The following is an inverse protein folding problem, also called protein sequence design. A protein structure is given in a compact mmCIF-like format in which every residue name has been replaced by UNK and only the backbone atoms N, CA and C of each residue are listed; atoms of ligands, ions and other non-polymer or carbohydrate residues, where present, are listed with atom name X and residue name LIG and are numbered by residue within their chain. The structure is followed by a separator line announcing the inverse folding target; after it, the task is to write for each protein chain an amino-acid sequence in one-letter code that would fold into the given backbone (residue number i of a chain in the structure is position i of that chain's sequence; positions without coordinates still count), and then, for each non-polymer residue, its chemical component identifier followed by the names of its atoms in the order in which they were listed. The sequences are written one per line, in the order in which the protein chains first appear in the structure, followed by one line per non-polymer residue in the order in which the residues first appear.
data_IF_435949803663
#
_entry.id   IF_435949803663
#
_cell.length_a   1.000
_cell.length_b   1.000
_cell.length_c   1.000
_cell.angle_alpha   90.00
_cell.angle_beta   90.00
_cell.angle_gamma   90.00
#
_symmetry.space_group_name_H-M   'P 1'
#
loop_
_entity.id
_entity.type
_entity.pdbx_description
1 polymer ?
#
# COMPACT_ATOMS: atom_id res chain seq x y z
N UNK A 1 32.72 -5.41 4.40
CA UNK A 1 31.08 -4.98 3.63
C UNK A 1 31.49 -4.97 2.07
N UNK A 2 30.57 -5.58 1.00
CA UNK A 2 31.17 -5.29 -0.47
C UNK A 2 30.93 -4.15 -1.12
N UNK A 3 31.83 -3.88 -1.75
CA UNK A 3 31.48 -2.84 -2.75
C UNK A 3 30.44 -2.95 -3.69
N UNK A 4 29.68 -1.83 -4.26
CA UNK A 4 28.91 -2.41 -5.76
C UNK A 4 29.60 -2.68 -6.89
N UNK A 5 29.13 -4.22 -7.61
CA UNK A 5 29.56 -4.54 -8.35
C UNK A 5 29.69 -3.41 -10.08
N UNK A 6 30.03 -3.50 -10.99
CA UNK A 6 30.57 -2.55 -12.13
C UNK A 6 28.86 -2.86 -12.67
N UNK A 7 28.00 -3.23 -12.93
CA UNK A 7 26.18 -3.51 -13.09
C UNK A 7 25.43 -3.15 -12.17
N UNK A 8 25.82 -2.61 -10.76
CA UNK A 8 24.90 -2.09 -10.25
C UNK A 8 25.60 -0.60 -10.26
N UNK A 9 26.99 -0.51 -10.20
CA UNK A 9 27.13 1.00 -10.33
C UNK A 9 26.80 1.47 -11.44
N UNK A 10 26.58 0.79 -12.76
CA UNK A 10 26.10 1.58 -13.94
C UNK A 10 24.23 1.50 -13.74
N UNK A 11 23.47 0.70 -12.87
CA UNK A 11 22.31 1.00 -12.51
C UNK A 11 22.24 2.30 -11.33
N UNK A 12 22.97 2.46 -10.48
CA UNK A 12 23.31 3.87 -9.74
C UNK A 12 22.87 5.05 -10.95
N UNK A 13 24.27 4.75 -11.80
CA UNK A 13 24.63 6.10 -13.09
C UNK A 13 23.10 6.06 -13.60
N UNK A 14 22.26 4.96 -13.60
CA UNK A 14 21.03 5.63 -14.61
C UNK A 14 20.06 6.36 -13.91
N UNK A 15 19.85 5.65 -12.58
CA UNK A 15 19.02 6.28 -11.71
C UNK A 15 19.65 7.46 -10.55
N UNK A 16 20.39 8.54 -11.04
CA UNK A 16 21.16 9.39 -10.43
C UNK A 16 20.50 10.44 -9.52
N UNK A 17 19.12 10.91 -10.25
CA UNK A 17 18.55 11.44 -9.35
C UNK A 17 17.65 11.02 -8.25
N UNK A 18 17.35 9.84 -8.62
CA UNK A 18 16.51 8.96 -7.68
C UNK A 18 16.84 8.08 -6.90
N UNK A 19 18.36 7.22 -6.94
CA UNK A 19 19.41 6.21 -6.12
C UNK A 19 20.56 6.65 -5.73
N UNK A 20 20.64 6.77 -4.53
CA UNK A 20 22.52 7.01 -4.23
C UNK A 20 22.26 5.79 -3.29
N UNK A 21 23.62 4.94 -3.59
CA UNK A 21 24.35 3.94 -2.26
C UNK A 21 25.50 5.03 -1.76
N UNK A 22 24.49 3.93 0.05
CA UNK A 22 25.95 3.92 0.91
C UNK A 22 26.58 3.27 1.18
N UNK A 23 28.22 2.94 1.44
CA UNK A 23 28.55 1.89 2.20
C UNK A 23 28.31 1.63 3.47
N UNK A 24 27.84 1.02 4.17
CA UNK A 24 27.53 0.65 6.19
C UNK A 24 27.04 -0.56 6.27
N UNK A 25 26.68 -0.56 7.25
CA UNK A 25 26.07 -1.15 7.82
C UNK A 25 24.83 -0.07 8.97
N UNK A 26 23.59 -0.71 9.00
CA UNK A 26 22.49 -0.38 9.77
C UNK A 26 22.66 -0.98 11.45
N UNK A 27 23.63 -1.66 11.69
CA UNK A 27 24.12 -2.24 13.16
C UNK A 27 25.01 -1.15 13.61
N UNK A 28 25.42 0.38 12.75
CA UNK A 28 26.16 0.93 13.09
C UNK A 28 25.59 2.38 13.28
N UNK A 29 25.19 3.22 14.02
CA UNK A 29 24.41 4.38 15.03
C UNK A 29 24.72 5.45 14.19
N UNK A 30 26.26 5.58 13.80
CA UNK A 30 26.62 6.67 12.68
C UNK A 30 26.72 6.70 11.28
N UNK A 31 26.35 5.28 11.00
CA UNK A 31 25.57 4.98 9.70
C UNK A 31 24.42 5.05 9.18
N UNK A 32 23.71 4.80 10.78
CA UNK A 32 21.80 4.94 10.46
C UNK A 32 21.71 6.49 10.33
N UNK A 33 22.74 7.71 10.54
CA UNK A 33 22.44 8.87 11.19
C UNK A 33 23.00 9.76 9.70
N UNK A 34 23.85 8.75 8.78
CA UNK A 34 24.35 9.47 7.74
C UNK A 34 23.11 9.15 6.61
N UNK A 35 22.78 8.09 6.71
CA UNK A 35 21.65 8.00 6.25
C UNK A 35 20.23 8.86 5.87
N UNK A 36 20.06 9.19 7.42
CA UNK A 36 19.23 10.20 8.02
C UNK A 36 17.79 9.30 7.92
N UNK A 37 17.89 7.69 8.57
CA UNK A 37 16.79 6.87 9.08
C UNK A 37 15.68 8.01 9.85
N UNK A 38 15.78 8.69 10.58
CA UNK A 38 14.98 9.28 11.27
C UNK A 38 14.27 10.46 10.48
N UNK A 39 14.92 10.91 9.50
CA UNK A 39 13.68 11.69 8.01
C UNK A 39 13.13 10.85 7.63
N UNK A 40 13.56 9.42 7.33
CA UNK A 40 13.26 8.77 6.12
C UNK A 40 11.47 8.26 6.70
N UNK A 41 10.66 8.01 5.38
CA UNK A 41 9.54 7.79 5.82
C UNK A 41 9.52 6.23 5.72
N UNK A 42 10.25 5.16 5.07
CA UNK A 42 10.09 3.81 5.40
C UNK A 42 11.52 3.24 5.15
N UNK A 43 12.05 2.04 5.95
CA UNK A 43 13.03 1.07 5.85
C UNK A 43 12.93 -0.28 5.43
N UNK A 44 13.38 -0.78 4.21
CA UNK A 44 12.89 -2.01 3.62
C UNK A 44 14.04 -2.71 3.53
N UNK A 45 14.20 -3.67 4.28
CA UNK A 45 15.01 -5.06 4.76
C UNK A 45 14.99 -5.91 3.38
N UNK A 46 15.78 -6.03 2.75
CA UNK A 46 15.40 -7.31 1.50
C UNK A 46 16.09 -8.66 2.72
N UNK A 47 15.65 -9.65 2.21
CA UNK A 47 16.57 -11.25 2.28
C UNK A 47 16.85 -11.99 0.97
N UNK A 48 17.80 -11.84 1.27
CA UNK A 48 18.65 -13.28 0.24
C UNK A 48 17.74 -14.78 0.28
N UNK A 49 17.20 -14.60 -0.59
CA UNK A 49 15.97 -15.75 -1.55
C UNK A 49 17.07 -16.80 -1.63
N UNK A 50 17.93 -17.07 -1.86
CA UNK A 50 19.16 -18.10 -2.21
C UNK A 50 20.47 -18.35 -1.31
N UNK A 51 19.97 -17.71 0.34
CA UNK A 51 20.67 -18.37 1.28
C UNK A 51 20.47 -19.64 1.68
N UNK A 52 21.95 -20.21 2.05
CA UNK A 52 22.03 -21.68 2.45
C UNK A 52 20.93 -22.13 3.70
N UNK A 53 21.17 -21.16 4.91
CA UNK A 53 20.35 -21.25 6.00
C UNK A 53 19.61 -20.05 5.56
N UNK A 54 18.00 -20.45 6.04
CA UNK A 54 16.96 -19.54 6.20
C UNK A 54 16.85 -18.72 7.25
N UNK A 55 16.75 -19.61 8.38
CA UNK A 55 16.76 -19.35 9.56
C UNK A 55 17.91 -18.11 10.04
N UNK A 56 19.04 -18.79 9.50
CA UNK A 56 20.42 -17.70 10.02
C UNK A 56 19.89 -16.28 9.25
N UNK A 57 19.53 -16.39 7.78
CA UNK A 57 18.99 -15.19 7.22
C UNK A 57 18.23 -14.12 8.14
N UNK A 58 17.16 -14.51 8.84
CA UNK A 58 15.56 -14.30 8.78
C UNK A 58 16.50 -13.72 10.44
N UNK A 59 17.06 -14.24 11.19
CA UNK A 59 17.35 -13.65 12.39
C UNK A 59 18.55 -12.63 12.45
N UNK A 60 19.60 -12.57 11.05
CA UNK A 60 20.06 -11.62 10.66
C UNK A 60 19.29 -10.28 10.46
N UNK A 61 18.42 -10.31 9.72
CA UNK A 61 17.31 -9.36 9.03
C UNK A 61 16.43 -8.89 10.64
N UNK A 62 15.72 -9.67 11.33
CA UNK A 62 15.61 -9.17 12.34
C UNK A 62 16.31 -8.58 13.62
N UNK A 63 17.41 -8.61 13.49
CA UNK A 63 18.77 -8.01 14.25
C UNK A 63 19.08 -6.49 13.33
N UNK A 64 18.13 -6.49 12.16
CA UNK A 64 18.89 -5.38 11.70
C UNK A 64 17.63 -4.46 11.92
N UNK A 65 16.22 -4.79 12.03
CA UNK A 65 14.88 -4.23 12.30
C UNK A 65 15.18 -3.64 14.07
N UNK A 66 15.61 -4.56 14.42
CA UNK A 66 15.83 -4.03 16.17
C UNK A 66 16.97 -2.99 15.89
N UNK A 67 17.87 -3.02 15.65
CA UNK A 67 19.08 -1.94 15.67
C UNK A 67 18.06 -0.30 14.88
N UNK A 68 17.62 -0.72 13.69
CA UNK A 68 16.49 0.58 13.14
C UNK A 68 15.93 1.15 13.85
N UNK A 69 14.81 0.35 14.77
CA UNK A 69 13.34 0.66 15.66
C UNK A 69 14.27 1.19 17.15
N UNK A 70 15.52 0.88 17.27
CA UNK A 70 16.67 1.11 18.14
C UNK A 70 16.74 2.66 18.19
N UNK A 71 17.21 2.77 17.02
CA UNK A 71 17.45 4.49 16.59
C UNK A 71 16.63 5.41 16.18
N UNK A 72 15.35 5.15 15.51
CA UNK A 72 14.08 5.66 15.65
C UNK A 72 12.83 4.30 15.96
N UNK A 73 12.10 4.76 16.66
CA UNK A 73 11.05 3.33 16.69
C UNK A 73 10.06 4.25 16.20
N UNK A 74 9.51 5.54 15.73
CA UNK A 74 8.27 5.90 14.82
C UNK A 74 8.51 5.23 13.60
N UNK A 75 9.59 4.99 12.67
CA UNK A 75 9.94 4.71 11.44
C UNK A 75 9.14 3.64 10.76
N UNK A 76 8.30 3.53 9.85
CA UNK A 76 7.79 2.44 9.47
C UNK A 76 8.76 1.19 8.80
N UNK A 77 8.74 0.45 9.37
CA UNK A 77 9.75 -1.18 8.66
C UNK A 77 8.68 -2.06 8.18
N UNK A 78 9.54 -2.23 6.66
CA UNK A 78 8.90 -3.35 5.98
C UNK A 78 10.16 -4.93 5.91
N UNK A 79 9.85 -5.56 6.41
CA UNK A 79 10.99 -6.43 6.08
C UNK A 79 10.62 -7.89 5.43
N UNK A 80 11.39 -8.75 5.15
CA UNK A 80 11.02 -9.83 4.18
C UNK A 80 12.08 -10.80 4.47
N UNK A 81 11.03 -12.09 5.45
CA UNK A 81 11.43 -13.16 6.25
C UNK A 81 11.09 -14.45 5.38
N UNK A 82 12.10 -15.47 5.38
CA UNK A 82 11.83 -16.18 4.38
C UNK A 82 10.83 -17.55 5.26
N UNK A 83 10.71 -17.74 6.53
CA UNK A 83 10.03 -18.45 7.56
C UNK A 83 9.03 -17.88 7.92
N UNK A 84 7.66 -18.87 8.25
CA UNK A 84 6.71 -18.12 9.13
C UNK A 84 6.90 -18.01 10.32
N UNK A 85 7.75 -19.09 10.73
CA UNK A 85 7.49 -19.35 12.45
C UNK A 85 8.89 -17.93 13.00
N UNK A 86 9.62 -17.88 12.31
CA UNK A 86 10.39 -16.71 12.33
C UNK A 86 9.62 -15.29 12.59
N UNK A 87 8.45 -14.86 11.83
CA UNK A 87 7.62 -13.92 11.95
C UNK A 87 7.37 -13.48 14.21
N UNK A 88 7.17 -14.39 14.57
CA UNK A 88 7.01 -14.41 16.06
C UNK A 88 7.60 -13.35 16.99
N UNK A 89 9.03 -13.79 16.23
CA UNK A 89 10.10 -12.58 17.17
C UNK A 89 10.03 -11.40 16.84
N UNK A 90 9.20 -10.64 15.70
CA UNK A 90 9.22 -9.55 15.53
C UNK A 90 8.16 -8.71 16.38
N UNK A 91 7.42 -9.49 16.96
CA UNK A 91 6.28 -9.24 17.50
C UNK A 91 6.84 -9.15 19.11
N UNK A 92 7.90 -9.86 19.19
CA UNK A 92 8.71 -8.89 21.00
C UNK A 92 9.15 -8.17 20.34
N UNK A 93 9.29 -7.24 19.66
CA UNK A 93 9.91 -6.16 19.55
C UNK A 93 9.03 -4.77 20.17
N UNK A 94 9.33 -4.24 21.51
CA UNK A 94 8.37 -3.19 22.02
C UNK A 94 7.58 -2.13 21.01
N UNK A 95 8.80 -1.64 20.01
CA UNK A 95 8.51 -0.41 19.23
C UNK A 95 8.05 -0.95 17.68
N UNK A 96 7.69 -2.01 17.68
CA UNK A 96 7.08 -2.60 16.38
C UNK A 96 5.31 -2.69 16.09
N UNK A 97 4.93 -1.66 15.36
CA UNK A 97 3.58 -1.66 15.32
C UNK A 97 3.18 -1.96 14.00
N UNK A 98 2.43 -3.07 13.80
CA UNK A 98 1.32 -2.88 12.43
C UNK A 98 0.38 -1.68 12.08
N UNK A 99 0.52 -1.05 13.28
CA UNK A 99 -0.79 0.22 13.45
C UNK A 99 0.19 1.39 12.33
N UNK A 100 1.36 1.33 12.84
CA UNK A 100 1.87 2.43 11.89
C UNK A 100 2.61 1.93 10.59
N UNK A 101 2.01 0.32 10.26
CA UNK A 101 2.60 -0.14 9.03
C UNK A 101 3.73 -0.48 9.06
N UNK A 102 4.62 -1.58 10.39
CA UNK A 102 5.50 -2.17 10.18
C UNK A 102 4.74 -3.41 9.56
N UNK A 103 5.53 -3.92 8.11
CA UNK A 103 4.90 -5.12 7.89
C UNK A 103 5.93 -6.19 7.40
N UNK A 104 5.04 -7.30 7.66
CA UNK A 104 6.61 -8.56 7.27
C UNK A 104 5.89 -8.88 6.41
N UNK A 105 6.38 -9.55 5.68
CA UNK A 105 6.10 -9.89 4.10
C UNK A 105 6.99 -10.95 3.95
N UNK A 106 6.41 -12.42 4.23
CA UNK A 106 6.79 -13.96 4.71
C UNK A 106 6.81 -14.92 3.16
N UNK A 107 7.89 -15.20 2.37
CA UNK A 107 8.13 -15.59 1.44
C UNK A 107 7.54 -16.93 1.33
N UNK A 108 7.58 -18.05 2.45
CA UNK A 108 7.02 -19.01 1.95
C UNK A 108 5.53 -19.15 2.70
N UNK A 109 5.25 -17.90 3.81
CA UNK A 109 3.56 -17.80 4.07
C UNK A 109 2.85 -17.51 2.45
N UNK A 110 3.15 -16.46 1.55
CA UNK A 110 2.85 -16.02 0.50
C UNK A 110 2.81 -16.76 -0.87
N UNK A 111 4.30 -17.65 -0.87
CA UNK A 111 4.32 -18.31 -1.97
C UNK A 111 3.50 -19.88 -1.98
N UNK A 112 3.26 -20.48 -0.39
CA UNK A 112 2.62 -21.66 -0.27
C UNK A 112 1.30 -21.29 -0.82
N UNK A 113 0.73 -19.94 -0.06
CA UNK A 113 -0.84 -19.84 0.39
C UNK A 113 -1.02 -19.42 -1.46
N UNK A 114 -0.23 -18.95 -1.97
CA UNK A 114 -0.68 -18.62 -3.82
C UNK A 114 -1.12 -20.38 -4.43
N UNK A 115 0.27 -21.12 -4.11
CA UNK A 115 0.13 -22.38 -4.59
C UNK A 115 -1.24 -23.22 -4.22
N UNK A 116 -1.82 -22.90 -2.65
CA UNK A 116 -2.79 -23.29 -1.88
C UNK A 116 -4.20 -23.20 -3.08
N UNK A 117 -4.62 -21.86 -2.81
CA UNK A 117 -5.71 -21.15 -3.63
C UNK A 117 -5.84 -21.77 -4.93
N UNK A 118 -4.52 -21.84 -6.13
CA UNK A 118 -4.50 -22.77 -6.84
C UNK A 118 -4.82 -23.69 -7.39
N UNK A 119 -4.61 -24.56 -6.26
CA UNK A 119 -5.19 -25.72 -6.34
C UNK A 119 -6.95 -25.90 -6.32
N UNK A 120 -7.42 -24.61 -5.55
CA UNK A 120 -9.18 -24.71 -5.77
C UNK A 120 -9.21 -23.90 -6.81
N UNK A 121 -8.97 -23.11 -7.77
CA UNK A 121 -8.42 -22.24 -8.63
C UNK A 121 -7.76 -22.41 -9.76
N UNK A 122 -7.47 -23.21 -10.64
CA UNK A 122 -6.07 -23.34 -11.11
C UNK A 122 -6.07 -22.01 -12.25
N UNK A 123 -4.54 -21.32 -11.77
CA UNK A 123 -4.35 -19.40 -12.70
C UNK A 123 -4.39 -18.81 -11.58
N UNK A 124 -4.84 -19.18 -10.40
CA UNK A 124 -5.15 -18.18 -9.15
C UNK A 124 -3.68 -17.37 -9.46
N UNK A 125 -2.62 -18.54 -8.74
CA UNK A 125 -1.61 -17.38 -8.63
C UNK A 125 -0.51 -16.59 -9.51
N UNK A 126 -0.98 -16.81 -10.68
CA UNK A 126 -0.91 -15.79 -11.93
C UNK A 126 -1.25 -14.74 -11.95
N UNK A 127 -2.65 -14.44 -12.02
CA UNK A 127 -3.59 -13.70 -12.08
C UNK A 127 -3.20 -12.54 -10.27
N UNK A 128 -2.46 -13.28 -9.42
CA UNK A 128 -2.62 -12.38 -8.46
C UNK A 128 -1.05 -12.03 -8.37
N UNK A 129 -0.36 -12.46 -8.99
CA UNK A 129 1.13 -12.27 -9.57
C UNK A 129 1.15 -10.83 -10.60
N UNK A 130 0.34 -11.18 -11.36
CA UNK A 130 0.38 -10.08 -12.38
C UNK A 130 -0.21 -8.94 -11.63
N UNK A 131 -1.34 -9.13 -10.85
CA UNK A 131 -2.07 -7.99 -9.57
C UNK A 131 -0.79 -6.84 -8.92
N UNK A 132 0.03 -7.22 -8.33
CA UNK A 132 1.48 -7.12 -7.25
C UNK A 132 2.29 -6.63 -8.52
N UNK A 133 2.35 -6.80 -9.64
CA UNK A 133 3.99 -6.56 -10.83
C UNK A 133 3.55 -5.27 -11.67
N UNK A 134 3.97 -3.93 -11.44
CA UNK A 134 3.57 -3.08 -12.41
C UNK A 134 4.28 -3.73 -13.60
N UNK A 135 3.31 -3.60 -14.69
CA UNK A 135 3.48 -3.77 -15.88
C UNK A 135 2.74 -2.83 -17.26
N UNK A 136 3.85 -2.45 -17.98
CA UNK A 136 3.15 -1.64 -19.21
C UNK A 136 2.58 -2.85 -20.16
N UNK A 137 1.85 -2.83 -21.06
CA UNK A 137 1.58 -3.76 -21.63
C UNK A 137 1.34 -2.66 -22.98
N UNK A 138 1.85 -3.25 -24.19
CA UNK A 138 1.70 -3.02 -25.25
C UNK A 138 1.17 -4.21 -26.41
N UNK A 139 -0.12 -3.97 -26.72
CA UNK A 139 -1.26 -5.00 -27.56
C UNK A 139 -0.16 -4.32 -29.11
N UNK A 140 -0.19 -6.15 -29.65
CA UNK A 140 0.12 -5.49 -31.51
C UNK A 140 -0.58 -6.29 -31.89
N UNK A 141 -0.96 -5.64 -33.43
CA UNK A 141 -1.44 -6.69 -34.47
C UNK A 141 -0.62 -8.12 -34.93
N UNK A 142 0.58 -7.66 -34.81
CA UNK A 142 0.91 -9.44 -35.12
C UNK A 142 1.31 -10.12 -33.99
N UNK A 143 0.73 -9.93 -32.83
CA UNK A 143 0.74 -10.58 -31.46
C UNK A 143 -0.84 -11.18 -31.91
N UNK A 144 -0.42 -12.86 -31.61
CA UNK A 144 -1.81 -13.84 -31.36
C UNK A 144 -2.82 -13.25 -30.41
N UNK A 145 -3.99 -13.05 -31.04
CA UNK A 145 -5.07 -12.97 -30.00
C UNK A 145 -4.95 -13.20 -28.52
N UNK A 146 -4.83 -14.40 -28.20
CA UNK A 146 -5.17 -15.22 -26.77
C UNK A 146 -3.64 -13.94 -25.86
N UNK A 147 -2.66 -13.91 -26.88
CA UNK A 147 -1.68 -13.21 -25.92
C UNK A 147 -2.16 -11.94 -25.63
N UNK A 148 -2.74 -10.72 -26.81
CA UNK A 148 -3.07 -9.75 -26.43
C UNK A 148 -4.16 -9.90 -25.28
N UNK A 149 -5.04 -10.60 -25.09
CA UNK A 149 -6.11 -10.55 -24.51
C UNK A 149 -5.32 -10.66 -22.93
N UNK A 150 -4.50 -11.51 -22.88
CA UNK A 150 -3.77 -12.01 -21.94
C UNK A 150 -2.33 -10.82 -20.96
N UNK A 151 -1.98 -10.00 -22.14
CA UNK A 151 -1.15 -8.76 -21.97
C UNK A 151 -2.15 -7.36 -21.47
N UNK A 152 -3.54 -7.32 -22.23
CA UNK A 152 -4.39 -6.63 -21.21
C UNK A 152 -4.54 -6.99 -19.68
N UNK A 153 -4.92 -8.39 -19.42
CA UNK A 153 -4.67 -8.48 -18.18
C UNK A 153 -4.02 -8.03 -17.25
N UNK A 154 -2.66 -8.29 -17.62
CA UNK A 154 -1.40 -7.96 -17.07
C UNK A 154 -1.45 -6.41 -16.58
N UNK A 155 -1.83 -5.69 -17.23
CA UNK A 155 -1.80 -4.20 -16.93
C UNK A 155 -2.87 -4.24 -15.95
N UNK A 156 -3.40 -4.88 -15.42
CA UNK A 156 -4.65 -4.31 -14.22
C UNK A 156 -3.35 -4.40 -13.15
N UNK A 157 -3.95 -3.38 -12.17
CA UNK A 157 -3.48 -3.85 -10.94
C UNK A 157 -4.08 -3.83 -9.49
N UNK A 158 -3.66 -3.76 -8.35
CA UNK A 158 -4.67 -3.34 -7.13
C UNK A 158 -4.57 -2.23 -6.72
N UNK A 159 -5.59 -0.95 -6.42
CA UNK A 159 -5.42 -0.05 -5.76
C UNK A 159 -6.02 0.18 -4.89
N UNK A 160 -6.10 1.30 -4.23
CA UNK A 160 -7.15 1.63 -2.50
C UNK A 160 -7.23 2.98 -2.98
N UNK A 161 -8.68 3.14 -2.81
CA UNK A 161 -9.24 4.58 -2.79
C UNK A 161 -10.68 4.88 -1.96
N UNK A 162 -10.58 6.01 -1.40
CA UNK A 162 -12.19 6.40 -0.85
C UNK A 162 -13.04 6.29 -1.76
N UNK A 163 -14.57 6.26 -1.30
CA UNK A 163 -15.58 6.26 -2.03
C UNK A 163 -16.21 7.34 -1.45
N UNK A 164 -16.77 7.77 -2.76
CA UNK A 164 -17.70 8.91 -2.06
C UNK A 164 -18.73 9.25 -1.64
N UNK A 165 -19.28 9.89 -1.20
CA UNK A 165 -20.15 9.98 -0.36
C UNK A 165 -21.74 9.45 -0.53
N UNK A 166 -21.44 9.59 -2.65
CA UNK A 166 -22.97 8.90 -3.05
C UNK A 166 -22.84 7.11 -2.48
N UNK A 167 -21.33 6.64 -2.28
CA UNK A 167 -21.95 5.04 -1.84
C UNK A 167 -22.45 4.63 -0.59
N UNK A 168 -22.36 5.93 0.38
CA UNK A 168 -22.92 6.08 1.66
C UNK A 168 -24.60 5.23 1.76
N UNK A 169 -24.66 4.17 2.95
CA UNK A 169 -25.68 3.58 2.97
C UNK A 169 -26.33 2.16 2.12
N UNK A 170 -25.51 2.54 0.80
CA UNK A 170 -25.35 1.88 -0.42
C UNK A 170 -25.05 0.26 0.00
N UNK A 171 -25.68 -0.79 -0.44
CA UNK A 171 -25.27 -2.29 -0.15
C UNK A 171 -24.04 -2.69 -0.93
N UNK A 172 -22.54 -3.43 -0.74
CA UNK A 172 -21.34 -3.30 -1.35
C UNK A 172 -21.90 -4.34 -2.74
N UNK A 173 -23.19 -4.91 -2.66
CA UNK A 173 -23.39 -5.18 -4.43
C UNK A 173 -24.09 -4.31 -4.99
N UNK A 174 -24.71 -3.44 -4.95
CA UNK A 174 -25.14 -2.06 -5.49
C UNK A 174 -24.18 -1.15 -6.21
N UNK A 175 -22.69 -1.44 -4.68
CA UNK A 175 -21.69 -0.31 -5.12
C UNK A 175 -20.99 -1.26 -6.23
N UNK A 176 -20.52 -2.58 -6.10
CA UNK A 176 -19.52 -2.89 -7.04
C UNK A 176 -20.53 -2.98 -8.39
N UNK A 177 -21.94 -2.88 -8.45
CA UNK A 177 -22.32 -2.54 -10.10
C UNK A 177 -22.43 -1.48 -10.39
N UNK A 178 -22.04 -0.85 -9.50
CA UNK A 178 -22.17 1.15 -10.38
C UNK A 178 -20.76 1.17 -10.40
N UNK A 179 -19.67 0.78 -9.80
CA UNK A 179 -18.48 0.43 -9.88
C UNK A 179 -18.07 -0.11 -11.46
N UNK A 180 -18.72 -1.06 -11.59
CA UNK A 180 -18.49 -2.16 -12.84
C UNK A 180 -18.81 -1.69 -14.00
N UNK A 181 -20.52 -1.06 -14.43
CA UNK A 181 -21.17 -1.10 -15.09
C UNK A 181 -20.62 0.79 -15.78
N UNK A 182 -20.78 1.52 -14.45
CA UNK A 182 -20.64 3.11 -14.85
C UNK A 182 -19.72 3.75 -14.81
N UNK A 183 -18.15 3.57 -13.98
CA UNK A 183 -17.08 3.74 -13.89
C UNK A 183 -15.71 2.69 -14.26
N UNK A 184 -16.53 1.72 -14.84
CA UNK A 184 -15.34 0.58 -15.28
C UNK A 184 -14.08 0.28 -14.49
N UNK A 185 -14.31 0.16 -13.08
CA UNK A 185 -13.92 -0.61 -11.77
C UNK A 185 -14.19 -1.85 -11.64
N UNK A 186 -13.13 -2.70 -11.15
CA UNK A 186 -13.71 -3.81 -10.48
C UNK A 186 -13.21 -3.60 -8.83
N UNK A 187 -14.34 -3.21 -7.81
CA UNK A 187 -14.59 -3.20 -6.18
C UNK A 187 -14.15 -5.29 -6.03
N UNK A 188 -13.11 -5.16 -5.39
CA UNK A 188 -13.10 -5.96 -4.70
C UNK A 188 -13.88 -6.03 -3.61
N UNK A 189 -12.88 -5.51 -2.36
CA UNK A 189 -13.35 -5.64 -0.58
C UNK A 189 -13.55 -3.95 -0.53
N UNK A 190 -13.92 -3.93 1.05
CA UNK A 190 -14.27 -2.83 1.24
C UNK A 190 -13.34 -2.94 3.00
N UNK A 191 -13.21 -1.86 3.53
CA UNK A 191 -12.43 -1.80 4.79
C UNK A 191 -13.46 -1.20 5.27
N UNK A 192 -14.05 -2.51 6.43
CA UNK A 192 -15.04 -1.93 7.50
C UNK A 192 -14.45 -1.75 9.35
N UNK A 193 -14.77 -0.58 9.27
CA UNK A 193 -14.29 -0.03 10.60
C UNK A 193 -14.87 -0.96 11.44
N UNK A 194 -14.31 -1.41 13.02
CA UNK A 194 -14.99 -2.04 14.20
C UNK A 194 -15.79 -1.24 14.69
N UNK A 195 -17.39 -1.91 15.25
CA UNK A 195 -17.90 -0.60 16.07
C UNK A 195 -17.43 -0.90 17.40
N UNK A 196 -16.44 -1.53 17.71
CA UNK A 196 -16.16 -1.54 19.77
C UNK A 196 -14.87 -0.63 19.57
N UNK A 197 -14.99 0.08 20.32
CA UNK A 197 -13.84 1.22 21.06
C UNK A 197 -12.23 0.39 20.94
N UNK A 198 -11.91 1.07 20.11
CA UNK A 198 -10.22 0.76 19.89
C UNK A 198 -10.05 -1.09 18.78
N UNK A 199 -11.68 -1.95 18.48
CA UNK A 199 -11.15 -2.22 17.46
C UNK A 199 -11.03 -2.23 16.36
N UNK A 200 -9.90 -2.80 15.77
CA UNK A 200 -9.14 -2.40 14.31
C UNK A 200 -10.17 -3.01 13.10
N UNK A 201 -9.78 -1.74 11.95
CA UNK A 201 -10.60 -2.10 10.75
C UNK A 201 -10.01 -3.14 10.03
N UNK A 202 -10.76 -3.72 9.78
CA UNK A 202 -10.80 -5.05 8.65
C UNK A 202 -11.58 -4.80 7.78
N UNK A 203 -10.44 -5.71 6.50
CA UNK A 203 -10.59 -5.74 5.23
C UNK A 203 -11.82 -6.79 5.00
N UNK A 204 -13.30 -6.55 4.35
CA UNK A 204 -14.07 -7.38 3.96
C UNK A 204 -14.19 -7.77 2.37
N UNK A 205 -13.72 -8.72 1.92
CA UNK A 205 -13.37 -9.43 0.30
C UNK A 205 -15.19 -9.75 0.18
N UNK A 206 -15.91 -9.13 -0.71
CA UNK A 206 -16.66 -9.09 -1.42
C UNK A 206 -18.20 -9.47 0.03
N UNK A 207 -18.21 -8.30 0.93
CA UNK A 207 -18.87 -8.68 2.38
C UNK A 207 -20.68 -8.63 1.70
N UNK A 208 -21.13 -8.52 0.65
CA UNK A 208 -22.38 -8.75 -0.16
C UNK A 208 -23.33 -7.56 0.62
N UNK A 209 -24.19 -8.08 1.34
CA UNK A 209 -25.26 -7.01 1.90
C UNK A 209 -25.30 -5.73 2.80
N UNK A 210 -23.26 -6.00 2.70
CA UNK A 210 -23.06 -4.81 3.96
C UNK A 210 -23.51 -3.33 3.61
N UNK A 211 -23.74 -2.58 4.24
CA UNK A 211 -23.60 -1.30 3.86
C UNK A 211 -22.64 -0.69 4.24
N UNK A 212 -22.10 0.46 3.27
CA UNK A 212 -21.40 1.28 3.03
C UNK A 212 -21.24 2.70 4.06
N UNK A 213 -20.28 2.27 4.94
CA UNK A 213 -19.90 3.79 5.90
C UNK A 213 -19.63 4.98 4.95
N UNK A 214 -19.91 6.51 5.46
CA UNK A 214 -19.09 7.33 4.96
C UNK A 214 -17.38 7.24 5.39
N UNK A 215 -16.97 7.52 4.44
CA UNK A 215 -15.11 7.34 4.42
C UNK A 215 -14.80 6.31 4.23
N UNK A 216 -15.73 5.09 3.43
CA UNK A 216 -14.74 3.66 3.43
C UNK A 216 -13.67 3.80 2.11
N UNK A 217 -12.62 3.00 2.60
CA UNK A 217 -11.89 2.79 1.82
C UNK A 217 -12.14 1.42 0.90
N UNK A 218 -12.17 1.72 -0.09
CA UNK A 218 -12.13 0.67 -1.63
C UNK A 218 -11.18 -0.09 -2.13
N UNK A 219 -10.98 -1.42 -2.17
CA UNK A 219 -10.13 -2.46 -3.04
C UNK A 219 -10.80 -2.57 -4.29
N UNK A 220 -9.93 -1.91 -5.58
CA UNK A 220 -10.54 -1.70 -6.90
C UNK A 220 -9.06 -2.92 -7.65
N UNK A 221 -9.47 -3.44 -8.60
CA UNK A 221 -8.80 -4.26 -9.81
C UNK A 221 -9.04 -2.53 -10.94
N UNK A 222 -8.15 -2.17 -11.69
CA UNK A 222 -8.45 -1.06 -12.57
C UNK A 222 -6.80 -0.98 -13.08
N UNK A 223 -6.86 -0.30 -14.30
CA UNK A 223 -5.45 -0.28 -14.93
C UNK A 223 -4.53 0.85 -14.90
N UNK A 224 -4.99 1.69 -14.05
CA UNK A 224 -3.95 3.33 -13.29
C UNK A 224 -4.93 3.76 -12.49
N UNK A 225 -4.01 4.30 -11.17
CA UNK A 225 -4.40 4.71 -9.90
C UNK A 225 -5.22 6.10 -10.81
N UNK A 226 -5.40 6.95 -11.80
CA UNK A 226 -6.20 7.82 -12.46
C UNK A 226 -7.34 7.90 -12.66
N UNK A 227 -7.21 6.21 -13.03
CA UNK A 227 -9.31 5.84 -13.34
C UNK A 227 -9.59 5.37 -11.90
N UNK A 228 -9.17 4.95 -10.58
CA UNK A 228 -9.27 4.66 -9.32
C UNK A 228 -10.11 6.14 -9.01
N UNK A 229 -10.11 7.04 -8.98
CA UNK A 229 -9.81 8.16 -8.71
C UNK A 229 -11.56 8.91 -9.14
N UNK A 230 -11.99 8.65 -10.19
CA UNK A 230 -13.63 8.07 -10.53
C UNK A 230 -14.44 7.82 -9.20
N UNK A 231 -13.83 6.87 -8.71
CA UNK A 231 -14.96 6.28 -7.51
C UNK A 231 -14.93 7.34 -6.37
N UNK A 232 -14.30 8.20 -6.17
CA UNK A 232 -13.75 9.43 -4.98
C UNK A 232 -15.15 10.37 -5.57
N UNK A 233 -14.17 10.69 -6.91
CA UNK A 233 -15.12 11.76 -7.61
C UNK A 233 -16.22 11.50 -7.93
N UNK A 234 -17.26 10.49 -8.11
CA UNK A 234 -18.40 10.42 -8.38
C UNK A 234 -19.55 10.74 -7.90
N UNK A 235 -20.63 11.58 -8.24
CA UNK A 235 -21.44 12.13 -7.82
C UNK A 235 -22.59 12.17 -8.62
N UNK A 236 -23.81 11.18 -7.76
CA UNK A 236 -25.05 11.03 -8.29
C UNK A 236 -25.81 12.19 -9.35
N UNK A 237 -26.03 13.34 -8.86
CA UNK A 237 -26.60 14.24 -9.44
C UNK A 237 -25.50 15.00 -11.04
N UNK A 238 -24.41 14.89 -10.20
CA UNK A 238 -23.72 15.43 -11.55
C UNK A 238 -23.40 14.83 -12.79
N UNK A 239 -23.01 13.56 -12.57
CA UNK A 239 -22.53 11.92 -13.50
C UNK A 239 -23.42 10.74 -13.96
N UNK A 240 -24.89 10.75 -13.33
CA UNK A 240 -25.77 9.58 -13.66
C UNK A 240 -25.76 9.89 -15.10
N UNK A 241 -25.95 10.73 -15.64
CA UNK A 241 -26.49 10.40 -17.12
C UNK A 241 -24.91 10.30 -18.28
N UNK A 242 -23.79 10.46 -17.64
CA UNK A 242 -22.90 10.84 -18.09
C UNK A 242 -22.01 9.05 -18.89
N UNK A 243 -22.04 9.40 -19.80
CA UNK A 243 -21.86 7.87 -20.95
C UNK A 243 -20.41 7.49 -20.72
N UNK A 244 -19.24 8.45 -21.02
CA UNK A 244 -18.08 8.08 -21.27
C UNK A 244 -17.37 8.22 -19.71
N UNK A 245 -17.29 7.19 -18.78
CA UNK A 245 -15.93 7.41 -17.66
C UNK A 245 -14.80 8.44 -17.87
N UNK A 246 -14.66 8.60 -18.58
CA UNK A 246 -13.50 9.71 -18.80
C UNK A 246 -13.43 11.46 -18.45
N UNK A 247 -15.02 11.64 -18.36
CA UNK A 247 -15.55 12.45 -18.19
C UNK A 247 -16.12 12.91 -16.75
N UNK A 248 -15.39 11.80 -15.76
CA UNK A 248 -15.82 11.69 -14.51
C UNK A 248 -15.00 12.42 -14.12
N UNK A 249 -14.71 14.04 -13.66
CA UNK A 249 -13.74 14.17 -12.85
C UNK A 249 -14.90 14.82 -11.57
N UNK A 250 -13.63 15.87 -10.95
CA UNK A 250 -14.19 16.61 -9.86
C UNK A 250 -15.16 17.69 -10.29
N UNK A 251 -16.64 17.31 -9.50
CA UNK A 251 -17.37 18.59 -9.78
C UNK A 251 -17.61 19.31 -9.00
N UNK A 252 -18.53 20.54 -9.13
CA UNK A 252 -18.43 21.80 -8.15
C UNK A 252 -19.72 21.35 -7.56
N UNK A 253 -20.24 20.52 -7.28
CA UNK A 253 -21.56 19.91 -5.96
C UNK A 253 -21.30 20.88 -4.40
N UNK A 254 -21.77 21.36 -4.21
CA UNK A 254 -21.58 21.88 -3.51
C UNK A 254 -21.26 21.29 -1.68
N UNK A 255 -21.30 20.14 -1.72
CA UNK A 255 -21.84 19.42 -0.62
C UNK A 255 -20.69 18.20 -0.64
N UNK A 256 -19.57 18.14 -1.33
CA UNK A 256 -18.94 16.94 -1.60
C UNK A 256 -17.52 17.69 -1.10
N UNK A 257 -17.40 19.19 -0.58
CA UNK A 257 -15.61 19.33 -0.50
C UNK A 257 -15.75 19.85 1.47
N UNK A 258 -14.84 19.31 2.03
CA UNK A 258 -14.55 19.95 2.89
C UNK A 258 -14.70 20.31 4.45
N UNK A 259 -16.18 20.11 4.45
CA UNK A 259 -16.70 20.82 5.97
C UNK A 259 -16.20 19.59 6.89
N UNK A 260 -16.42 18.21 6.91
CA UNK A 260 -15.58 17.60 8.02
C UNK A 260 -14.34 17.25 7.78
N UNK A 261 -13.38 16.98 6.86
CA UNK A 261 -11.96 16.99 6.97
C UNK A 261 -11.13 18.01 6.87
N UNK A 262 -11.49 19.26 6.70
CA UNK A 262 -10.61 20.41 6.91
C UNK A 262 -10.10 20.16 8.34
N UNK A 263 -11.36 20.06 9.49
CA UNK A 263 -11.12 20.11 10.39
C UNK A 263 -10.02 18.89 11.62
N UNK A 264 -9.67 18.21 10.50
CA UNK A 264 -8.98 16.52 10.88
C UNK A 264 -7.21 16.62 9.94
N UNK A 265 -7.58 17.17 9.24
CA UNK A 265 -6.64 17.63 8.59
C UNK A 265 -5.63 18.88 8.61
N UNK A 266 -6.45 19.73 9.23
CA UNK A 266 -6.14 21.01 9.59
C UNK A 266 -5.42 20.48 11.36
N UNK A 267 -6.57 20.19 11.87
CA UNK A 267 -5.67 20.22 13.30
C UNK A 267 -4.47 18.62 13.71
N UNK A 268 -4.11 17.53 12.72
CA UNK A 268 -2.98 17.15 12.49
C UNK A 268 -1.54 17.98 12.21
N UNK A 269 -2.25 19.02 11.57
CA UNK A 269 -1.22 20.52 10.73
C UNK A 269 -0.83 21.37 11.81
N UNK A 270 -2.02 21.98 12.56
CA UNK A 270 -1.65 22.63 13.68
C UNK A 270 -1.06 22.25 15.06
N UNK A 271 -1.30 20.73 15.36
CA UNK A 271 -0.94 20.40 16.76
C UNK A 271 0.03 20.16 16.65
N UNK A 272 0.88 19.97 15.36
CA UNK A 272 2.78 20.03 14.95
C UNK A 272 3.60 21.29 14.86
N UNK A 273 2.12 22.71 14.65
CA UNK A 273 3.00 24.13 14.47
C UNK A 273 2.44 24.67 15.70
N UNK A 274 1.75 24.62 16.57
CA UNK A 274 2.24 25.33 18.09
C UNK A 274 3.02 24.72 19.07
N UNK A 275 3.16 23.73 19.14
CA UNK A 275 3.99 23.07 20.03
C UNK A 275 5.95 23.80 19.44
N UNK A 276 5.71 24.58 18.30
CA UNK A 276 7.36 24.76 17.80
C UNK A 276 7.22 26.14 18.29
N UNK A 277 6.62 27.15 18.88
CA UNK A 277 6.45 28.21 19.11
C UNK A 277 5.63 29.13 20.07
N UNK A 278 6.29 28.28 21.07
CA UNK A 278 5.92 29.70 22.14
C UNK A 278 5.86 28.80 23.60
N UNK A 279 7.02 28.98 24.35
CA UNK A 279 7.36 28.89 25.38
C UNK A 279 8.34 29.28 25.28
N UNK A 280 9.56 30.50 24.95
CA UNK A 280 10.58 31.05 26.38
C UNK A 280 9.80 32.11 27.12
N UNK A 281 10.24 32.11 28.15
CA UNK A 281 9.90 33.28 29.46
C UNK A 281 8.81 33.61 29.82
N UNK A 282 8.24 33.45 30.94
CA UNK A 282 8.13 34.37 31.96
C UNK A 282 8.39 34.17 33.08
N UNK A 283 9.36 34.32 34.34
CA UNK A 283 8.75 34.69 35.23
C UNK A 283 7.93 34.10 36.14
N UNK A 284 8.13 33.41 37.51
CA UNK A 284 8.94 33.87 39.14
C UNK A 284 9.95 31.85 39.41
#
# INVERSE_FOLDING_TARGET
RKPPDLELEGLFKRHFTTVKFYQGSIMSTVDLQRVKVHEADACLVLANKYCQDPDAEDAANIMRVISIKNYSDDIRVIIQLMQYHNKAYLLNIPSWDWKRGDDVICLAELKLGFIAQSCLAPGFSTMMANLFAMRSFKTSPDTLAWQNDYLQGTGCEMYTETLSTTFTGMTFSQASELCFVKLKLLLLAIEVKSEAEGGDNKISINPRSTKIPANTVGFFIAQSAEEVKRAWFYCKACHEEVKDENNIKKCKCKNYIGGMLLNTMVKSNQISNQVINGKTSYVN
#
